data_IF_115805413205
#
_entry.id   IF_115805413205
#
_cell.length_a   1.000
_cell.length_b   1.000
_cell.length_c   1.000
_cell.angle_alpha   90.00
_cell.angle_beta   90.00
_cell.angle_gamma   90.00
#
_symmetry.space_group_name_H-M   'P 1'
#
loop_
_entity.id
_entity.type
_entity.pdbx_description
1 polymer ?
#
# COMPACT_ATOMS: atom_id res chain seq x y z
N UNK A 1 -1.72 -4.76 -31.75
CA UNK A 1 -1.23 -5.11 -30.66
C UNK A 1 -1.13 -4.38 -29.37
N UNK A 2 -1.64 -4.66 -28.44
CA UNK A 2 -1.62 -4.35 -27.25
C UNK A 2 0.14 -4.58 -26.28
N UNK A 3 0.40 -3.54 -26.24
CA UNK A 3 1.88 -3.02 -25.25
C UNK A 3 2.22 -3.63 -24.04
N UNK A 4 0.96 -3.80 -23.65
CA UNK A 4 1.50 -4.49 -22.03
C UNK A 4 2.50 -5.28 -21.83
N UNK A 5 3.29 -5.81 -22.56
CA UNK A 5 4.80 -6.30 -22.07
C UNK A 5 5.68 -4.68 -22.05
N UNK A 6 5.16 -4.08 -22.63
CA UNK A 6 6.10 -2.96 -22.57
C UNK A 6 6.27 -2.16 -21.40
N UNK A 7 4.72 -2.24 -21.32
CA UNK A 7 4.51 -1.47 -19.85
C UNK A 7 5.05 -2.11 -18.60
N UNK A 8 4.45 -3.41 -18.95
CA UNK A 8 5.07 -3.98 -17.86
C UNK A 8 6.54 -3.95 -17.49
N UNK A 9 7.78 -4.27 -18.81
CA UNK A 9 9.04 -4.33 -18.48
C UNK A 9 9.46 -2.72 -18.01
N UNK A 10 8.67 -1.74 -18.36
CA UNK A 10 9.52 -0.62 -18.09
C UNK A 10 8.97 -0.04 -16.81
N UNK A 11 7.79 -0.50 -15.83
CA UNK A 11 7.64 -0.83 -14.38
C UNK A 11 8.54 -1.28 -13.77
N UNK A 12 8.69 -2.78 -14.54
CA UNK A 12 9.68 -4.04 -13.43
C UNK A 12 10.98 -3.36 -13.56
N UNK A 13 11.28 -2.67 -14.57
CA UNK A 13 12.67 -2.56 -14.23
C UNK A 13 12.96 -0.79 -13.90
N UNK A 14 11.76 -0.29 -13.64
CA UNK A 14 12.27 0.86 -12.40
C UNK A 14 10.98 1.25 -11.75
N UNK A 15 11.01 0.48 -10.88
CA UNK A 15 9.50 0.22 -9.95
C UNK A 15 9.43 2.17 -9.06
N UNK A 16 10.65 2.68 -8.84
CA UNK A 16 10.18 4.07 -8.48
C UNK A 16 9.28 5.17 -9.31
N UNK A 17 9.01 4.74 -10.96
CA UNK A 17 8.15 5.53 -11.57
C UNK A 17 6.60 5.56 -11.28
N UNK A 18 6.47 4.37 -10.26
CA UNK A 18 5.04 4.27 -9.68
C UNK A 18 4.97 5.56 -8.93
N UNK A 19 5.67 6.31 -7.97
CA UNK A 19 5.99 7.23 -7.17
C UNK A 19 4.99 8.31 -7.31
N UNK A 20 5.06 9.00 -8.79
CA UNK A 20 4.23 10.12 -9.15
C UNK A 20 4.01 9.76 -11.06
N UNK A 21 2.74 10.02 -10.81
CA UNK A 21 1.97 9.95 -12.40
C UNK A 21 2.79 10.37 -13.49
N UNK A 22 3.25 12.11 -13.43
CA UNK A 22 3.75 12.74 -13.83
C UNK A 22 5.20 12.25 -14.20
N UNK A 23 5.73 11.49 -13.59
CA UNK A 23 7.20 10.75 -13.82
C UNK A 23 6.80 9.16 -15.01
N UNK A 24 6.01 8.68 -14.95
CA UNK A 24 5.44 7.36 -14.97
C UNK A 24 5.07 8.01 -16.63
N UNK A 25 4.00 8.80 -16.39
CA UNK A 25 3.43 9.30 -17.74
C UNK A 25 4.90 9.37 -18.98
N UNK A 26 5.60 10.56 -18.37
CA UNK A 26 6.38 11.05 -19.31
C UNK A 26 7.27 9.62 -19.32
N UNK A 27 7.82 8.46 -19.07
CA UNK A 27 8.52 7.43 -19.36
C UNK A 27 7.33 6.62 -20.20
N UNK A 28 5.81 6.54 -20.18
CA UNK A 28 5.33 5.71 -21.10
C UNK A 28 4.79 6.27 -22.56
N UNK A 29 5.35 7.83 -22.52
CA UNK A 29 5.13 8.73 -24.60
C UNK A 29 6.03 8.02 -24.94
N UNK A 30 7.04 7.32 -24.43
CA UNK A 30 8.42 6.99 -25.08
C UNK A 30 7.99 5.51 -25.68
N UNK A 31 7.08 4.65 -25.11
CA UNK A 31 6.63 3.40 -25.65
C UNK A 31 5.66 3.25 -26.99
N UNK A 32 5.10 4.58 -26.90
CA UNK A 32 4.21 4.75 -27.83
C UNK A 32 2.92 4.18 -27.99
N UNK A 33 1.95 4.26 -26.92
CA UNK A 33 1.09 3.72 -26.46
C UNK A 33 -0.08 4.50 -26.92
N UNK A 34 -1.01 3.76 -27.73
CA UNK A 34 -2.31 4.14 -28.04
C UNK A 34 -3.26 4.73 -27.04
N UNK A 35 -3.86 5.84 -27.10
CA UNK A 35 -4.67 6.77 -26.39
C UNK A 35 -5.50 5.63 -25.01
N UNK A 36 -6.00 4.41 -25.61
CA UNK A 36 -6.53 3.97 -24.90
C UNK A 36 -5.65 2.90 -23.67
N UNK A 37 -5.06 2.35 -24.43
CA UNK A 37 -3.66 1.79 -23.51
C UNK A 37 -3.28 2.86 -22.49
N UNK A 38 -2.89 3.96 -22.51
CA UNK A 38 -2.76 5.32 -22.20
C UNK A 38 -3.66 5.14 -20.55
N UNK A 39 -4.73 5.40 -20.99
CA UNK A 39 -5.49 5.86 -20.25
C UNK A 39 -5.95 4.64 -19.42
N UNK A 40 -6.23 3.63 -20.00
CA UNK A 40 -6.17 2.60 -18.99
C UNK A 40 -4.96 2.03 -18.02
N UNK A 41 -3.33 2.46 -18.54
CA UNK A 41 -2.77 2.47 -17.67
C UNK A 41 -2.30 3.57 -16.34
N UNK A 42 -3.34 4.35 -16.76
CA UNK A 42 -3.49 5.54 -15.60
C UNK A 42 -4.89 4.90 -14.88
N UNK A 43 -5.60 4.72 -15.44
CA UNK A 43 -7.07 3.70 -14.19
C UNK A 43 -6.07 3.03 -13.46
N UNK A 44 -5.29 1.93 -13.62
CA UNK A 44 -4.60 1.16 -12.80
C UNK A 44 -3.86 1.69 -12.03
N UNK A 45 -3.05 2.44 -12.83
CA UNK A 45 -2.26 3.53 -11.38
C UNK A 45 -3.29 4.32 -10.01
N UNK A 46 -4.07 5.02 -10.93
CA UNK A 46 -4.98 5.56 -9.56
C UNK A 46 -5.75 4.70 -8.95
N UNK A 47 -6.01 3.78 -9.52
CA UNK A 47 -7.06 2.78 -8.66
C UNK A 47 -5.73 1.84 -7.64
N UNK A 48 -4.41 1.78 -8.08
CA UNK A 48 -3.20 0.82 -7.01
C UNK A 48 -3.38 -0.19 -7.68
N UNK A 49 -3.73 -0.58 -9.14
CA UNK A 49 -3.34 -1.77 -9.28
C UNK A 49 -2.06 -2.05 -9.62
N UNK A 50 -1.50 -0.90 -10.10
CA UNK A 50 0.42 -1.08 -10.19
C UNK A 50 1.07 -1.10 -9.18
N UNK A 51 0.49 -1.27 -8.03
CA UNK A 51 1.84 -0.98 -6.88
C UNK A 51 0.89 -2.95 -6.13
N UNK A 52 -0.09 -3.49 -6.12
CA UNK A 52 -0.40 -4.42 -5.37
C UNK A 52 -1.07 -5.78 -6.47
N UNK A 53 -0.72 -6.84 -6.13
CA UNK A 53 -2.16 -7.93 -6.57
C UNK A 53 -3.56 -7.54 -6.36
N UNK A 54 -4.41 -7.45 -6.88
CA UNK A 54 -5.55 -7.69 -6.54
C UNK A 54 -6.24 -9.05 -5.83
N UNK A 55 -6.65 -8.83 -4.50
CA UNK A 55 -6.67 -10.03 -4.16
C UNK A 55 -8.36 -10.51 -4.27
N UNK A 56 -9.23 -9.79 -5.00
CA UNK A 56 -10.77 -10.20 -5.43
C UNK A 56 -10.86 -9.99 -6.77
N UNK A 57 -10.29 -10.68 -8.08
CA UNK A 57 -10.69 -10.04 -9.33
C UNK A 57 -11.71 -9.67 -9.78
N UNK A 58 -13.02 -10.50 -9.28
CA UNK A 58 -14.73 -10.21 -9.49
C UNK A 58 -14.56 -8.33 -8.71
N UNK A 59 -14.64 -8.66 -7.60
CA UNK A 59 -15.25 -7.33 -6.64
C UNK A 59 -14.11 -5.94 -7.79
N UNK A 60 -13.01 -6.14 -8.11
CA UNK A 60 -12.34 -4.89 -8.48
C UNK A 60 -12.66 -5.10 -9.67
N UNK A 61 -12.97 -5.67 -10.40
CA UNK A 61 -13.83 -5.54 -12.06
C UNK A 61 -14.98 -5.17 -11.40
N UNK A 62 -15.45 -5.20 -10.75
CA UNK A 62 -17.06 -4.63 -10.29
C UNK A 62 -16.70 -3.14 -10.34
N UNK A 63 -15.72 -2.82 -9.15
CA UNK A 63 -15.49 -1.26 -8.73
C UNK A 63 -14.93 -0.71 -10.39
N UNK A 64 -14.19 -1.31 -10.88
CA UNK A 64 -13.52 -0.45 -12.04
C UNK A 64 -14.44 -0.29 -13.12
N UNK A 65 -15.53 -0.96 -13.37
CA UNK A 65 -16.88 -1.01 -13.99
C UNK A 65 -17.62 0.12 -13.35
N UNK A 66 -18.25 0.24 -12.32
CA UNK A 66 -18.82 0.96 -11.76
C UNK A 66 -18.22 2.47 -11.24
N UNK A 67 -17.05 2.59 -10.79
CA UNK A 67 -16.33 3.90 -10.42
C UNK A 67 -15.60 4.48 -11.64
N UNK A 68 -15.17 4.04 -12.69
CA UNK A 68 -14.24 4.44 -13.59
C UNK A 68 -15.43 4.35 -15.13
N UNK A 69 -16.52 3.69 -15.21
CA UNK A 69 -17.13 3.45 -16.03
C UNK A 69 -16.27 2.87 -17.34
N UNK A 70 -15.25 1.63 -16.88
CA UNK A 70 -14.97 0.77 -17.78
C UNK A 70 -15.70 -0.57 -18.45
N UNK A 71 -15.63 -0.36 -19.70
CA UNK A 71 -16.08 -2.05 -20.20
C UNK A 71 -15.74 -3.44 -19.63
N UNK A 72 -16.05 -4.26 -19.15
CA UNK A 72 -15.96 -5.89 -19.01
C UNK A 72 -14.40 -6.19 -19.13
N UNK A 73 -14.67 -5.73 -20.95
CA UNK A 73 -13.07 -6.26 -21.43
C UNK A 73 -11.80 -5.03 -20.37
N UNK A 74 -12.04 -3.84 -20.89
CA UNK A 74 -11.23 -2.63 -19.91
C UNK A 74 -11.04 -3.36 -18.76
N UNK A 75 -11.71 -3.73 -18.00
CA UNK A 75 -11.72 -4.05 -16.66
C UNK A 75 -10.32 -4.96 -16.47
N UNK A 76 -10.84 -6.60 -17.17
CA UNK A 76 -10.07 -7.81 -17.25
C UNK A 76 -8.25 -7.15 -18.02
N UNK A 77 -8.26 -6.55 -18.92
CA UNK A 77 -7.15 -5.75 -19.05
C UNK A 77 -6.01 -5.20 -17.91
N UNK A 78 -7.11 -4.67 -16.82
CA UNK A 78 -6.55 -3.88 -16.27
C UNK A 78 -6.19 -5.13 -15.38
N UNK A 79 -6.83 -5.99 -14.59
CA UNK A 79 -6.39 -7.38 -14.11
C UNK A 79 -5.54 -8.15 -14.59
N UNK A 80 -5.32 -8.53 -15.54
CA UNK A 80 -4.35 -9.26 -16.35
C UNK A 80 -2.92 -8.19 -16.77
N UNK A 81 -2.78 -6.99 -16.76
CA UNK A 81 -1.71 -6.02 -16.33
C UNK A 81 -1.18 -6.29 -15.25
N UNK A 82 -2.12 -5.79 -13.83
CA UNK A 82 -2.22 -5.96 -12.81
C UNK A 82 -1.19 -7.63 -12.48
N UNK A 83 -1.63 -8.69 -12.75
CA UNK A 83 -0.94 -10.08 -12.49
C UNK A 83 -0.26 -9.90 -12.76
N UNK A 84 0.28 -9.84 -14.49
CA UNK A 84 1.37 -9.94 -14.86
C UNK A 84 2.60 -9.26 -14.83
N UNK A 85 2.07 -8.00 -13.78
CA UNK A 85 3.32 -6.97 -13.27
C UNK A 85 4.06 -7.50 -11.95
N UNK A 86 2.40 -8.12 -11.01
CA UNK A 86 2.83 -8.99 -9.94
C UNK A 86 4.12 -10.03 -10.32
N UNK A 87 3.50 -11.17 -11.25
CA UNK A 87 4.22 -11.74 -11.43
C UNK A 87 6.12 -11.54 -11.95
N UNK A 88 5.93 -10.67 -12.65
CA UNK A 88 7.56 -10.23 -12.34
C UNK A 88 8.09 -9.50 -11.66
N UNK A 89 7.71 -9.13 -10.89
CA UNK A 89 8.36 -8.38 -9.56
C UNK A 89 8.85 -9.72 -8.77
N UNK A 90 10.14 -9.59 -8.29
CA UNK A 90 10.52 -10.48 -7.38
C UNK A 90 9.62 -10.24 -6.06
N UNK A 91 9.23 -11.04 -5.85
CA UNK A 91 7.85 -11.43 -4.73
C UNK A 91 8.35 -10.86 -3.53
N UNK A 92 8.40 -9.73 -3.54
CA UNK A 92 8.65 -8.36 -2.00
C UNK A 92 8.63 -9.36 -0.61
N UNK A 93 7.85 -10.79 -0.39
CA UNK A 93 7.25 -11.45 0.64
C UNK A 93 8.56 -12.18 0.87
N UNK A 94 9.01 -11.27 2.09
CA UNK A 94 10.40 -12.33 2.67
C UNK A 94 10.82 -13.70 2.43
N UNK A 95 11.43 -14.26 1.55
CA UNK A 95 11.85 -15.64 1.93
C UNK A 95 11.08 -16.65 3.08
N UNK A 96 10.50 -16.03 4.09
CA UNK A 96 10.20 -16.15 5.26
C UNK A 96 8.84 -16.26 5.36
N UNK A 97 8.22 -14.95 4.71
CA UNK A 97 6.04 -15.84 4.62
C UNK A 97 5.77 -17.15 4.33
N UNK A 98 6.13 -17.88 4.88
CA UNK A 98 5.54 -19.02 5.53
C UNK A 98 3.92 -18.81 5.73
N UNK A 99 2.89 -19.12 5.15
CA UNK A 99 1.52 -18.68 5.95
C UNK A 99 1.60 -18.43 7.47
N UNK A 100 1.89 -17.31 7.88
CA UNK A 100 2.17 -17.08 9.22
C UNK A 100 0.64 -17.71 9.77
N UNK A 101 -0.06 -18.39 10.17
CA UNK A 101 -1.25 -18.28 11.31
C UNK A 101 -1.72 -16.97 12.06
N UNK A 102 -2.55 -16.20 11.54
CA UNK A 102 -2.84 -14.90 12.26
C UNK A 102 -2.69 -14.93 13.69
N UNK A 103 -2.96 -13.68 14.30
CA UNK A 103 -2.55 -13.85 15.82
C UNK A 103 -3.35 -13.24 16.03
N UNK A 104 -3.71 -13.89 16.48
CA UNK A 104 -5.62 -13.81 18.17
C UNK A 104 -4.85 -12.86 19.10
N UNK A 105 -5.55 -11.84 19.26
CA UNK A 105 -5.28 -10.86 20.33
C UNK A 105 -5.69 -10.99 21.72
N UNK A 106 -6.17 -12.10 21.56
CA UNK A 106 -7.77 -12.57 22.73
C UNK A 106 -6.20 -13.30 23.48
N UNK A 107 -5.35 -14.06 22.83
CA UNK A 107 -3.89 -14.37 23.66
C UNK A 107 -3.09 -13.34 23.92
N UNK A 108 -2.94 -12.05 24.14
CA UNK A 108 -1.58 -11.16 24.74
C UNK A 108 -2.59 -10.31 25.43
N UNK A 109 -2.00 -9.81 26.46
CA UNK A 109 -2.20 -8.60 27.42
C UNK A 109 -1.72 -6.99 26.61
N UNK A 110 -2.99 -6.20 27.44
CA UNK A 110 -2.70 -4.90 26.98
C UNK A 110 -0.93 -4.58 27.38
N UNK A 111 -0.72 -3.83 26.11
CA UNK A 111 0.76 -3.46 26.00
C UNK A 111 2.28 -4.71 25.91
N UNK A 112 1.64 -5.94 25.36
CA UNK A 112 2.65 -6.79 24.89
C UNK A 112 2.84 -6.30 23.97
N UNK A 113 3.88 -6.61 23.23
CA UNK A 113 4.53 -6.53 22.00
C UNK A 113 3.84 -7.64 21.51
N UNK A 114 3.30 -7.48 19.75
CA UNK A 114 3.19 -8.45 19.03
C UNK A 114 3.80 -9.02 18.29
N UNK A 115 4.21 -10.53 17.78
CA UNK A 115 4.92 -10.70 16.98
C UNK A 115 4.99 -10.94 15.47
N UNK A 116 4.61 -9.68 15.18
CA UNK A 116 3.65 -9.17 14.04
C UNK A 116 5.10 -8.86 12.80
N UNK A 117 5.12 -9.32 11.46
CA UNK A 117 5.72 -9.07 10.42
C UNK A 117 5.43 -7.71 10.17
N UNK A 118 6.07 -6.67 10.18
CA UNK A 118 6.20 -5.43 10.11
C UNK A 118 6.66 -5.63 8.45
N UNK A 119 5.95 -5.07 7.16
CA UNK A 119 6.49 -5.72 5.93
C UNK A 119 6.99 -3.40 5.49
N UNK A 120 7.60 -3.71 4.98
CA UNK A 120 8.52 -1.77 4.76
C UNK A 120 8.27 -2.24 3.04
N UNK A 121 7.99 -1.35 2.29
CA UNK A 121 8.40 -1.03 1.03
C UNK A 121 9.59 -0.41 1.19
N UNK A 122 10.44 -0.64 0.93
CA UNK A 122 12.58 -0.52 1.19
C UNK A 122 13.03 0.52 -0.05
N UNK A 123 11.90 0.03 -1.45
CA UNK A 123 11.92 0.84 -2.57
C UNK A 123 11.70 2.02 -2.54
N UNK A 124 10.35 2.39 -1.87
CA UNK A 124 9.60 3.56 -2.13
C UNK A 124 10.45 4.19 -0.77
N UNK A 125 10.79 3.65 0.23
CA UNK A 125 11.82 4.37 1.40
C UNK A 125 13.19 5.07 1.05
N UNK A 126 13.88 4.44 0.10
CA UNK A 126 15.08 4.83 -0.94
C UNK A 126 14.54 5.89 -1.32
N UNK A 127 13.32 5.89 -2.18
CA UNK A 127 12.98 7.11 -3.04
C UNK A 127 12.56 8.00 -2.31
N UNK A 128 11.93 8.40 -1.30
CA UNK A 128 11.36 9.42 -0.32
C UNK A 128 12.75 9.85 0.55
N UNK A 129 13.96 9.08 0.30
CA UNK A 129 14.90 9.42 1.54
C UNK A 129 14.88 8.83 3.15
N UNK A 130 14.26 8.19 3.18
CA UNK A 130 13.58 7.35 4.20
C UNK A 130 14.62 6.41 4.95
N UNK A 131 15.64 6.63 5.79
CA UNK A 131 16.66 6.02 5.86
C UNK A 131 16.66 5.23 7.18
N UNK A 132 15.36 5.31 8.22
CA UNK A 132 15.08 4.12 8.88
C UNK A 132 13.86 4.01 9.20
N UNK A 133 13.38 2.78 9.84
CA UNK A 133 12.29 2.69 10.30
C UNK A 133 12.59 1.57 11.48
N UNK A 134 11.68 2.21 12.31
CA UNK A 134 12.01 0.93 13.75
C UNK A 134 10.65 1.63 14.52
N UNK A 135 9.89 0.53 14.14
CA UNK A 135 8.59 0.44 14.44
C UNK A 135 8.18 -0.78 15.31
N UNK A 136 7.36 -0.58 16.35
CA UNK A 136 7.03 -1.78 17.65
C UNK A 136 5.74 -1.69 17.26
N UNK A 137 4.55 -2.70 17.37
CA UNK A 137 3.57 -3.42 17.29
C UNK A 137 3.07 -3.70 18.68
N UNK A 138 2.04 -3.08 19.26
CA UNK A 138 1.51 -3.58 20.43
C UNK A 138 0.40 -3.79 20.54
N UNK A 139 -0.38 -4.48 21.44
CA UNK A 139 -1.71 -4.24 22.20
C UNK A 139 -2.40 -3.08 22.88
N UNK A 140 -2.96 -2.85 22.38
CA UNK A 140 -3.89 -1.39 23.22
C UNK A 140 -4.82 -1.70 24.06
N UNK A 141 -5.36 -0.91 24.69
CA UNK A 141 -6.26 -1.32 25.79
C UNK A 141 -7.47 -1.28 24.91
N UNK A 142 -8.32 -2.59 25.15
CA UNK A 142 -9.65 -2.78 24.56
C UNK A 142 -10.68 -1.97 25.18
N UNK A 143 -11.66 -1.04 24.53
CA UNK A 143 -12.53 -0.36 25.43
C UNK A 143 -14.05 -1.13 25.12
N UNK A 144 -13.74 -1.42 24.08
CA UNK A 144 -15.28 -2.73 23.45
C UNK A 144 -14.70 -4.16 23.31
N UNK A 145 -15.20 -5.30 24.06
CA UNK A 145 -15.24 -6.75 23.51
C UNK A 145 -15.31 -6.73 22.42
N UNK A 146 -16.02 -5.90 21.47
CA UNK A 146 -16.24 -6.14 20.23
C UNK A 146 -15.20 -5.67 19.31
N UNK A 147 -14.39 -4.68 19.82
CA UNK A 147 -13.46 -4.14 19.04
C UNK A 147 -11.58 -4.03 19.64
N UNK A 148 -10.91 -4.45 18.43
CA UNK A 148 -9.58 -4.93 19.03
C UNK A 148 -8.59 -3.50 18.56
N UNK A 149 -7.75 -3.25 19.08
CA UNK A 149 -6.83 -2.05 18.93
C UNK A 149 -5.38 -2.16 18.66
N UNK A 150 -4.63 -2.10 17.98
CA UNK A 150 -3.18 -2.37 18.00
C UNK A 150 -2.38 -0.67 17.75
N UNK A 151 -1.69 -0.67 18.85
CA UNK A 151 -1.00 0.54 18.81
C UNK A 151 0.11 -0.02 18.40
N UNK A 152 0.58 0.86 16.81
CA UNK A 152 1.75 1.30 16.40
C UNK A 152 3.00 2.32 16.70
N UNK A 153 4.15 2.12 17.50
CA UNK A 153 5.08 3.08 17.60
C UNK A 153 6.44 3.09 17.50
N UNK A 154 6.96 4.14 16.91
CA UNK A 154 8.12 4.06 16.55
C UNK A 154 9.27 5.51 15.82
N UNK A 155 9.87 5.19 15.41
CA UNK A 155 10.88 6.18 15.16
C UNK A 155 10.91 5.83 13.24
N UNK A 156 10.77 7.22 12.62
CA UNK A 156 11.40 7.22 11.10
C UNK A 156 12.29 8.17 10.88
N UNK A 157 13.46 7.95 11.01
CA UNK A 157 14.70 8.91 9.86
C UNK A 157 14.60 9.08 8.55
N UNK A 158 14.55 10.57 8.11
CA UNK A 158 14.60 11.03 7.08
C UNK A 158 15.34 12.11 6.16
N UNK A 159 15.53 11.73 5.15
CA UNK A 159 16.50 12.70 5.05
C UNK A 159 16.03 13.12 3.43
N UNK A 160 14.75 13.75 3.45
CA UNK A 160 14.43 14.57 2.28
C UNK A 160 15.24 14.74 0.82
N UNK A 161 14.61 13.89 -0.21
CA UNK A 161 14.89 14.72 -1.23
C UNK A 161 14.15 15.32 -2.12
N UNK A 162 12.91 15.71 -1.08
CA UNK A 162 11.84 16.22 -2.45
C UNK A 162 11.70 17.28 -1.62
N UNK A 163 11.12 18.79 -1.92
CA UNK A 163 9.95 19.24 -1.47
C UNK A 163 8.55 19.82 -1.34
N UNK A 164 8.23 17.95 -0.67
CA UNK A 164 6.69 17.90 -0.65
C UNK A 164 6.54 17.14 0.26
N UNK A 165 5.17 16.83 1.02
CA UNK A 165 4.81 16.34 1.63
C UNK A 165 4.78 14.75 1.36
N UNK A 166 5.31 14.07 2.27
CA UNK A 166 5.37 12.63 2.28
C UNK A 166 4.32 11.95 3.43
N UNK A 167 3.42 11.18 2.58
CA UNK A 167 2.10 10.55 3.58
C UNK A 167 2.91 8.97 3.73
N UNK A 168 2.50 8.22 5.46
CA UNK A 168 3.35 7.13 5.49
C UNK A 168 2.04 6.48 6.33
N UNK A 169 1.61 5.74 4.73
CA UNK A 169 0.08 4.65 5.19
C UNK A 169 0.60 3.54 6.06
N UNK A 170 -0.28 2.93 7.35
CA UNK A 170 -0.03 1.79 7.99
C UNK A 170 -1.34 1.26 7.98
N UNK A 171 -0.92 -0.22 7.51
CA UNK A 171 -1.64 -0.51 7.18
C UNK A 171 -1.95 -1.88 7.42
N UNK A 172 -3.02 -2.49 8.15
CA UNK A 172 -2.82 -3.90 9.08
C UNK A 172 -4.01 -4.80 8.02
N UNK A 173 -3.55 -5.83 7.77
CA UNK A 173 -3.83 -6.76 7.12
C UNK A 173 -4.34 -8.01 8.02
N UNK A 174 -4.94 -9.45 7.74
CA UNK A 174 -5.44 -10.48 8.14
C UNK A 174 -4.93 -11.66 7.48
N UNK A 175 -4.97 -12.93 7.42
CA UNK A 175 -4.58 -13.81 7.15
C UNK A 175 -4.62 -14.09 5.20
N UNK A 176 -5.50 -13.92 5.20
CA UNK A 176 -6.36 -13.68 3.73
C UNK A 176 -5.90 -12.37 3.32
N UNK A 177 -5.19 -11.86 3.72
CA UNK A 177 -4.43 -10.35 2.99
C UNK A 177 -5.61 -9.37 2.36
N UNK A 178 -6.50 -9.46 3.34
CA UNK A 178 -7.75 -8.68 3.41
C UNK A 178 -6.92 -7.60 4.70
N UNK A 179 -7.37 -6.43 4.18
CA UNK A 179 -6.89 -5.01 4.82
C UNK A 179 -8.75 -4.60 5.77
N UNK A 180 -7.73 -5.19 7.15
CA UNK A 180 -8.85 -5.09 8.23
C UNK A 180 -8.75 -3.07 8.71
N UNK A 181 -7.41 -2.68 8.96
CA UNK A 181 -7.43 -1.23 9.20
C UNK A 181 -5.98 -0.56 8.32
N UNK A 182 -6.37 0.95 8.66
CA UNK A 182 -5.93 1.97 8.00
C UNK A 182 -5.01 2.90 8.54
N UNK A 183 -4.06 3.22 8.95
CA UNK A 183 -3.92 4.69 9.17
C UNK A 183 -2.88 5.71 8.66
N UNK A 184 -2.88 7.40 8.98
CA UNK A 184 -1.67 7.61 7.82
C UNK A 184 -0.94 8.53 8.74
N UNK A 185 0.50 8.79 8.76
CA UNK A 185 1.21 9.83 9.26
C UNK A 185 1.27 10.82 8.52
N UNK A 186 1.40 12.21 8.33
CA UNK A 186 1.86 12.92 7.32
C UNK A 186 3.50 13.78 7.52
N UNK A 187 4.50 13.65 7.00
CA UNK A 187 5.32 14.12 7.20
C UNK A 187 5.35 15.52 6.32
N UNK A 188 5.65 16.07 7.12
CA UNK A 188 5.79 17.56 6.91
C UNK A 188 6.96 18.32 6.96
N UNK A 189 7.97 18.43 5.70
CA UNK A 189 9.66 18.85 6.09
C UNK A 189 9.65 20.35 6.87
N UNK A 190 8.72 21.40 7.02
CA UNK A 190 9.27 21.87 8.03
C UNK A 190 9.09 22.19 9.30
N UNK A 191 8.14 20.59 9.52
CA UNK A 191 8.33 20.42 11.38
C UNK A 191 9.49 18.96 11.48
N UNK A 192 10.36 18.78 10.56
CA UNK A 192 10.67 17.23 10.37
C UNK A 192 12.12 17.80 11.44
N UNK A 193 11.77 16.88 12.49
CA UNK A 193 12.78 17.22 13.64
C UNK A 193 13.29 15.73 13.49
N UNK A 194 14.43 15.31 13.06
CA UNK A 194 14.75 13.90 12.72
C UNK A 194 15.27 13.56 13.85
N UNK A 195 14.42 12.62 14.90
CA UNK A 195 13.68 11.11 14.34
C UNK A 195 12.35 11.96 14.17
N UNK A 196 11.64 11.77 13.29
CA UNK A 196 10.43 11.64 13.79
C UNK A 196 9.64 10.30 14.08
N UNK A 197 8.31 10.96 15.17
CA UNK A 197 8.05 10.03 15.71
C UNK A 197 6.68 9.78 15.62
N UNK A 198 6.42 8.12 14.81
CA UNK A 198 4.98 7.57 14.81
C UNK A 198 4.38 7.04 15.91
N UNK A 199 2.86 6.93 16.13
CA UNK A 199 2.46 6.51 17.60
C UNK A 199 0.99 6.93 16.93
N UNK A 200 0.41 5.81 16.27
CA UNK A 200 -0.94 5.91 15.73
C UNK A 200 -1.61 4.31 16.34
N UNK A 201 -2.81 4.13 16.23
CA UNK A 201 -3.67 3.64 16.47
C UNK A 201 -4.89 2.98 15.72
N UNK A 202 -5.01 1.28 14.99
CA UNK A 202 -4.85 0.51 14.64
C UNK A 202 -6.23 0.18 14.83
N UNK A 203 -7.49 0.60 14.67
CA UNK A 203 -9.02 -0.15 14.95
C UNK A 203 -9.50 -1.55 14.23
N UNK A 204 -10.10 -2.27 14.83
CA UNK A 204 -10.75 -3.70 13.77
C UNK A 204 -11.60 -4.84 14.67
N UNK A 205 -12.33 -5.24 13.96
CA UNK A 205 -13.38 -6.44 14.86
C UNK A 205 -12.23 -7.48 15.64
N UNK A 206 -12.74 -7.60 16.66
CA UNK A 206 -12.51 -8.68 17.56
C UNK A 206 -12.44 -9.98 16.79
N UNK A 207 -13.15 -10.81 16.24
CA UNK A 207 -13.32 -11.70 15.35
C UNK A 207 -12.06 -12.04 14.21
N UNK A 208 -11.56 -10.62 14.20
CA UNK A 208 -10.29 -10.68 13.32
C UNK A 208 -8.73 -11.06 13.46
N UNK A 209 -8.62 -12.18 12.73
CA UNK A 209 -6.64 -12.49 13.30
C UNK A 209 -6.12 -11.62 12.39
N UNK A 210 -5.04 -11.13 13.13
CA UNK A 210 -4.37 -10.23 12.28
C UNK A 210 -2.74 -10.57 11.94
N UNK A 211 -2.14 -10.96 10.53
CA UNK A 211 -1.39 -11.61 10.17
C UNK A 211 0.44 -10.46 9.49
N UNK A 212 0.33 -9.24 9.30
CA UNK A 212 0.91 -8.50 9.13
C UNK A 212 0.71 -7.06 8.82
N UNK A 213 1.62 -6.13 9.22
CA UNK A 213 1.21 -5.18 9.03
C UNK A 213 2.16 -4.19 7.90
N UNK A 214 2.10 -3.35 7.36
CA UNK A 214 2.57 -2.75 6.10
C UNK A 214 2.34 -1.35 6.24
N UNK A 215 3.99 -0.54 6.61
CA UNK A 215 4.35 0.86 6.00
C UNK A 215 5.00 1.27 4.91
N UNK A 216 4.47 2.14 4.55
CA UNK A 216 4.46 2.42 3.04
C UNK A 216 4.12 4.30 2.46
N UNK A 217 5.34 4.68 2.23
CA UNK A 217 5.54 5.85 1.93
C UNK A 217 4.87 5.85 0.25
N UNK A 218 4.54 7.18 0.82
CA UNK A 218 3.27 7.64 -0.95
C UNK A 218 3.38 9.43 -0.32
N UNK A 219 2.72 9.76 -1.58
CA UNK A 219 2.93 11.04 -1.81
C UNK A 219 1.15 11.54 -1.54
N UNK A 220 1.15 13.05 -0.57
CA UNK A 220 -0.16 13.47 -0.16
C UNK A 220 -1.51 13.15 -1.11
N UNK A 221 -1.20 13.39 -2.25
CA UNK A 221 -2.30 13.46 -3.32
C UNK A 221 -3.04 11.95 -3.27
N UNK A 222 -2.50 10.72 -2.36
CA UNK A 222 -3.36 9.24 -2.54
C UNK A 222 -4.59 9.72 -1.24
N UNK A 223 -4.15 10.53 -0.27
CA UNK A 223 -5.13 10.38 0.89
C UNK A 223 -6.65 10.90 0.84
N UNK A 224 -6.55 11.73 -0.75
CA UNK A 224 -8.09 11.92 -1.01
C UNK A 224 -8.43 10.51 -1.67
N UNK A 225 -8.17 9.67 -2.26
CA UNK A 225 -8.66 8.47 -2.80
C UNK A 225 -9.08 7.66 -1.86
N UNK A 226 -8.22 7.51 -0.82
CA UNK A 226 -8.80 5.95 0.18
C UNK A 226 -10.22 7.05 1.29
N UNK A 227 -9.52 7.94 1.76
CA UNK A 227 -10.74 8.69 2.60
C UNK A 227 -12.11 8.81 2.23
N UNK A 228 -12.46 8.98 1.04
CA UNK A 228 -14.07 9.24 0.68
C UNK A 228 -14.09 7.83 0.55
N UNK A 229 -13.62 6.38 0.61
CA UNK A 229 -14.30 4.96 0.35
C UNK A 229 -14.80 4.53 1.51
N UNK A 230 -14.13 4.97 2.82
CA UNK A 230 -14.69 4.60 4.30
C UNK A 230 -15.12 5.36 4.90
N UNK A 231 -15.50 6.62 4.68
CA UNK A 231 -16.90 7.17 5.61
C UNK A 231 -18.18 7.51 5.21
N UNK A 232 -18.66 6.17 4.47
CA UNK A 232 -19.73 5.92 4.20
C UNK A 232 -20.48 4.86 4.57
#
# INVERSE_FOLDING_TARGET
MIKTDAIINLIASNRTLLSDWATLSYHLQSLRLSSLEYNLTRVCWEFGLLFDEPTNDEKTSEQLQTEYGLSPAASRWCLDLAHQLAAQLPSTTPPDAQAQSGIDLNDYQTKDQLPLPIIRDTVMEEHFGITNVNCVARKAYQFDKDIFQVQLTGEIAIQPRFDIEIVIFIMLYNERGELLAYDTHTLIKEYQVTPTIIDCELTFPADQKIAKLMIRPNFESWTFALTDKYDK
#
